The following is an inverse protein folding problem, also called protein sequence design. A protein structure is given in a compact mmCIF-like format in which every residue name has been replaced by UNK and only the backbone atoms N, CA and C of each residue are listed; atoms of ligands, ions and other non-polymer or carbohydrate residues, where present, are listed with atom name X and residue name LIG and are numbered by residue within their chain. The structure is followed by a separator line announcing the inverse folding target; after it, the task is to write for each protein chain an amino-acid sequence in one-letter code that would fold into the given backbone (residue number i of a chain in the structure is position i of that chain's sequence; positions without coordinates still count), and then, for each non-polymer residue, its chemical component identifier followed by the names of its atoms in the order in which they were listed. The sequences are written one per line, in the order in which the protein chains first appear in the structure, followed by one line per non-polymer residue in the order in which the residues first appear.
data_IF_876058642658
#
_entry.id   IF_876058642658
#
_cell.length_a   1.000
_cell.length_b   1.000
_cell.length_c   1.000
_cell.angle_alpha   90.00
_cell.angle_beta   90.00
_cell.angle_gamma   90.00
#
_symmetry.space_group_name_H-M   'P 1'
#
loop_
_entity.id
_entity.type
_entity.pdbx_description
1 polymer ?
#
# COMPACT_ATOMS: atom_id res chain seq x y z
N UNK A 1 25.85 35.35 0.21
CA UNK A 1 25.60 34.52 1.10
C UNK A 1 24.05 34.69 0.50
N UNK A 2 22.94 33.56 0.63
CA UNK A 2 21.63 33.66 0.96
C UNK A 2 21.50 32.75 1.37
N UNK A 3 20.42 33.43 2.65
CA UNK A 3 19.56 32.38 3.69
C UNK A 3 18.79 31.95 3.12
N UNK A 4 18.49 30.82 3.06
CA UNK A 4 17.43 30.40 2.95
C UNK A 4 16.57 30.42 4.16
N UNK A 5 15.28 30.34 4.02
CA UNK A 5 14.61 30.58 5.04
C UNK A 5 13.85 29.47 5.21
N UNK A 6 14.14 28.05 6.55
CA UNK A 6 12.86 27.44 6.16
C UNK A 6 11.44 27.98 6.74
N UNK A 7 10.78 27.57 5.83
CA UNK A 7 9.58 28.16 5.92
C UNK A 7 8.73 26.94 7.75
N UNK A 8 9.01 27.38 8.45
CA UNK A 8 8.65 27.08 9.49
C UNK A 8 7.03 27.03 9.55
N UNK A 9 6.59 25.88 9.58
CA UNK A 9 4.76 25.74 9.26
C UNK A 9 4.10 26.10 10.94
N UNK A 10 3.20 26.75 10.17
CA UNK A 10 3.11 27.85 11.68
C UNK A 10 2.00 26.52 12.16
N UNK A 11 2.43 25.70 13.40
CA UNK A 11 1.58 24.55 14.03
C UNK A 11 -0.01 25.56 14.32
N UNK A 12 -1.18 24.82 14.13
CA UNK A 12 -2.33 25.42 14.26
C UNK A 12 -3.00 25.46 15.82
N UNK A 13 -3.05 26.51 16.14
CA UNK A 13 -3.74 26.85 17.55
C UNK A 13 -4.46 25.79 18.00
N UNK A 14 -3.72 24.92 19.25
CA UNK A 14 -4.60 23.62 19.87
C UNK A 14 -6.06 23.66 19.82
N UNK A 15 -6.77 24.46 19.95
CA UNK A 15 -8.22 25.01 20.16
C UNK A 15 -8.59 24.49 18.46
N UNK A 16 -7.92 25.42 17.75
CA UNK A 16 -8.33 24.43 16.02
C UNK A 16 -8.44 23.68 16.02
N UNK A 17 -7.50 22.73 16.18
CA UNK A 17 -6.99 21.41 16.10
C UNK A 17 -8.04 20.54 16.46
N UNK A 18 -8.54 20.79 18.16
CA UNK A 18 -9.77 20.38 19.11
C UNK A 18 -10.96 20.22 18.05
N UNK A 19 -11.12 21.50 17.81
CA UNK A 19 -12.35 21.87 16.75
C UNK A 19 -12.47 21.03 15.66
N UNK A 20 -11.39 20.81 14.91
CA UNK A 20 -11.23 19.81 13.62
C UNK A 20 -11.64 18.95 14.17
N UNK A 21 -10.90 18.06 15.50
CA UNK A 21 -11.32 16.68 15.49
C UNK A 21 -12.71 16.49 16.11
N UNK A 22 -13.08 17.30 16.89
CA UNK A 22 -14.75 17.48 17.02
C UNK A 22 -15.55 17.38 16.11
N UNK A 23 -15.52 18.41 14.97
CA UNK A 23 -16.12 18.24 13.94
C UNK A 23 -16.04 17.33 13.16
N UNK A 24 -14.99 16.84 12.74
CA UNK A 24 -14.72 15.86 12.41
C UNK A 24 -15.23 14.39 12.10
N UNK A 25 -14.70 13.93 14.07
CA UNK A 25 -15.41 12.77 14.81
C UNK A 25 -16.82 13.38 14.43
N UNK A 26 -17.28 14.05 15.10
CA UNK A 26 -19.12 14.40 15.34
C UNK A 26 -19.44 14.27 13.97
N UNK A 27 -19.14 14.99 12.66
CA UNK A 27 -20.07 14.61 11.59
C UNK A 27 -19.54 13.55 11.22
N UNK A 28 -18.57 12.25 11.39
CA UNK A 28 -18.64 11.56 10.72
C UNK A 28 -19.10 10.67 12.23
N UNK A 29 -19.61 10.19 12.91
CA UNK A 29 -20.74 9.65 14.37
C UNK A 29 -21.63 9.95 13.99
N UNK A 30 -22.17 11.00 13.09
CA UNK A 30 -23.36 11.54 13.01
C UNK A 30 -24.06 11.05 11.91
N UNK A 31 -23.28 10.83 10.72
CA UNK A 31 -23.35 10.26 9.56
C UNK A 31 -23.45 9.02 9.68
N UNK A 32 -22.50 8.08 10.01
CA UNK A 32 -22.63 6.68 10.92
C UNK A 32 -23.82 6.47 11.11
N UNK A 33 -24.57 7.18 12.66
CA UNK A 33 -25.52 7.24 13.37
C UNK A 33 -26.67 7.17 12.29
N UNK A 34 -26.60 8.28 11.60
CA UNK A 34 -27.78 8.12 9.98
C UNK A 34 -27.88 6.97 9.33
N UNK A 35 -26.91 6.55 8.81
CA UNK A 35 -26.66 5.14 7.72
C UNK A 35 -27.44 3.98 8.70
N UNK A 36 -26.92 4.24 10.28
CA UNK A 36 -27.48 3.07 10.66
C UNK A 36 -28.66 2.92 11.04
N UNK A 37 -29.37 4.04 11.40
CA UNK A 37 -30.78 4.45 11.50
C UNK A 37 -31.67 3.57 10.09
N UNK A 38 -30.98 4.69 9.24
CA UNK A 38 -31.37 4.10 7.67
C UNK A 38 -31.45 2.77 7.36
N UNK A 39 -30.29 2.04 7.43
CA UNK A 39 -30.45 0.59 7.17
C UNK A 39 -31.51 -0.44 7.86
N UNK A 40 -31.14 0.44 9.24
CA UNK A 40 -32.43 -0.13 10.48
C UNK A 40 -33.75 -0.65 9.92
N UNK A 41 -33.94 0.95 9.18
CA UNK A 41 -35.56 0.87 8.64
C UNK A 41 -35.90 -0.03 7.61
N UNK A 42 -34.93 -0.08 7.02
CA UNK A 42 -34.97 -1.10 5.90
C UNK A 42 -34.36 -2.29 5.79
N UNK A 43 -33.88 -2.76 6.82
CA UNK A 43 -33.17 -4.36 6.81
C UNK A 43 -33.50 -5.22 6.27
N UNK A 44 -35.57 -5.13 6.94
CA UNK A 44 -36.28 -6.48 6.33
C UNK A 44 -36.20 -6.35 4.47
N UNK A 45 -36.34 -5.35 3.69
CA UNK A 45 -36.35 -5.17 2.38
C UNK A 45 -34.92 -5.67 1.51
N UNK A 46 -33.75 -5.33 2.47
CA UNK A 46 -32.15 -5.36 2.28
C UNK A 46 -32.10 -7.32 2.65
N UNK A 47 -32.73 -7.48 3.39
CA UNK A 47 -32.51 -9.04 3.85
C UNK A 47 -33.28 -9.58 2.56
N UNK A 48 -34.18 -9.69 2.03
CA UNK A 48 -34.65 -10.20 1.24
C UNK A 48 -34.22 -9.83 -0.35
N UNK A 49 -33.19 -8.80 -0.43
CA UNK A 49 -33.19 -8.84 -1.75
C UNK A 49 -31.85 -9.07 -1.94
N UNK A 50 -30.98 -9.00 -0.76
CA UNK A 50 -29.08 -9.28 -0.94
C UNK A 50 -28.94 -10.12 0.15
N UNK A 51 -30.03 -11.12 0.74
CA UNK A 51 -30.28 -12.32 1.54
C UNK A 51 -28.46 -12.04 2.42
N UNK A 52 -28.97 -10.88 3.20
CA UNK A 52 -27.79 -10.92 4.48
C UNK A 52 -27.42 -11.63 5.25
N UNK A 53 -26.31 -12.26 4.81
CA UNK A 53 -25.72 -12.94 6.13
C UNK A 53 -25.11 -12.52 7.42
N UNK A 54 -24.93 -13.49 8.98
CA UNK A 54 -24.14 -12.29 9.86
C UNK A 54 -23.23 -12.26 9.24
N UNK A 55 -22.81 -10.86 9.48
CA UNK A 55 -21.50 -10.45 10.05
C UNK A 55 -20.34 -11.16 10.52
N UNK A 56 -18.89 -10.75 10.40
CA UNK A 56 -18.04 -11.44 11.08
C UNK A 56 -17.24 -10.43 11.94
N UNK A 57 -17.20 -9.36 11.86
CA UNK A 57 -16.43 -8.52 12.70
C UNK A 57 -16.91 -8.33 14.58
N UNK A 58 -18.60 -7.94 14.29
CA UNK A 58 -19.57 -7.54 15.34
C UNK A 58 -20.47 -8.35 15.31
N UNK A 59 -20.94 -8.94 16.34
CA UNK A 59 -22.27 -9.96 17.07
C UNK A 59 -23.39 -8.75 16.88
N UNK A 60 -24.42 -9.08 15.93
CA UNK A 60 -25.20 -8.78 15.62
C UNK A 60 -25.82 -7.96 14.06
N UNK A 61 -24.20 -7.78 13.68
CA UNK A 61 -24.28 -7.39 12.59
C UNK A 61 -24.23 -8.18 11.34
N UNK A 62 -25.10 -7.56 9.90
CA UNK A 62 -25.34 -8.55 8.87
C UNK A 62 -24.32 -8.09 7.72
N UNK A 63 -24.12 -8.59 6.57
CA UNK A 63 -23.28 -8.33 5.94
C UNK A 63 -23.75 -8.64 4.61
N UNK A 64 -23.59 -8.31 3.39
CA UNK A 64 -24.07 -8.66 1.72
C UNK A 64 -23.37 -9.41 1.76
N UNK A 65 -23.23 -10.45 0.83
CA UNK A 65 -22.57 -11.62 0.63
C UNK A 65 -22.19 -11.39 -0.77
N UNK A 66 -23.08 -10.63 -1.36
CA UNK A 66 -23.52 -10.03 -2.83
C UNK A 66 -22.12 -9.61 -3.35
N UNK A 67 -21.38 -8.38 -2.20
CA UNK A 67 -20.26 -7.80 -2.52
C UNK A 67 -19.17 -8.58 -2.47
N UNK A 68 -18.48 -8.64 -3.55
CA UNK A 68 -17.31 -9.98 -3.83
C UNK A 68 -16.11 -8.68 -3.11
N UNK A 69 -16.28 -7.82 -2.80
CA UNK A 69 -14.80 -7.60 -2.58
C UNK A 69 -14.64 -7.52 -0.84
N UNK A 70 -15.79 -6.85 -0.16
CA UNK A 70 -16.06 -7.04 1.04
C UNK A 70 -15.57 -8.34 1.51
N UNK A 71 -16.03 -9.69 0.89
CA UNK A 71 -15.91 -11.20 0.81
C UNK A 71 -14.49 -11.09 1.21
N UNK A 72 -14.13 -10.75 -0.02
CA UNK A 72 -12.71 -11.08 -0.37
C UNK A 72 -11.36 -10.32 0.24
N UNK A 73 -11.48 -9.51 0.87
CA UNK A 73 -10.50 -8.74 1.74
C UNK A 73 -10.64 -8.94 3.18
N UNK A 74 -11.61 -9.61 3.85
CA UNK A 74 -11.63 -9.84 4.75
C UNK A 74 -11.23 -11.12 4.65
N UNK A 75 -11.48 -12.52 3.99
CA UNK A 75 -11.53 -13.98 3.96
C UNK A 75 -9.53 -13.49 3.75
N UNK A 76 -9.07 -13.08 2.66
CA UNK A 76 -7.67 -12.67 2.53
C UNK A 76 -6.74 -12.01 3.59
N UNK A 77 -7.38 -11.15 4.33
CA UNK A 77 -6.98 -10.60 5.18
C UNK A 77 -6.70 -11.57 6.64
N UNK A 78 -7.93 -12.37 6.80
CA UNK A 78 -7.52 -13.39 8.14
C UNK A 78 -6.88 -14.53 7.36
N UNK A 79 -6.58 -14.69 6.27
CA UNK A 79 -5.86 -16.05 5.73
C UNK A 79 -4.70 -15.45 5.47
N UNK A 80 -4.42 -14.75 5.49
CA UNK A 80 -2.90 -13.97 4.89
C UNK A 80 -2.32 -13.03 5.37
N UNK A 81 -3.16 -11.76 5.30
CA UNK A 81 -2.30 -10.42 5.53
C UNK A 81 -2.05 -10.53 7.17
N UNK A 82 -2.98 -11.20 7.97
CA UNK A 82 -3.13 -11.45 9.77
C UNK A 82 -1.54 -11.66 10.29
N UNK A 83 -1.41 -13.27 9.39
CA UNK A 83 -0.02 -14.14 9.55
C UNK A 83 1.05 -13.69 9.17
N UNK A 84 1.16 -13.17 7.90
CA UNK A 84 2.07 -12.45 7.31
C UNK A 84 2.74 -11.28 7.99
N UNK A 85 1.79 -10.69 8.71
CA UNK A 85 2.16 -9.25 9.10
C UNK A 85 2.70 -9.67 10.73
N UNK A 86 2.19 -11.01 11.66
CA UNK A 86 2.78 -11.51 12.64
C UNK A 86 4.21 -11.76 11.94
N UNK A 87 4.21 -12.82 11.01
CA UNK A 87 5.89 -13.29 10.73
C UNK A 87 6.44 -12.25 10.31
N UNK A 88 6.09 -10.90 9.92
CA UNK A 88 7.12 -10.08 9.39
C UNK A 88 7.53 -9.46 10.99
N UNK A 89 6.60 -9.42 12.01
CA UNK A 89 7.19 -8.76 13.26
C UNK A 89 8.10 -9.63 13.88
N UNK A 90 7.49 -11.12 13.73
CA UNK A 90 8.89 -11.59 14.81
C UNK A 90 10.14 -11.33 13.95
N UNK A 91 9.91 -11.92 12.18
CA UNK A 91 11.39 -12.15 11.48
C UNK A 91 12.09 -10.34 11.70
N UNK A 92 11.44 -9.67 11.42
CA UNK A 92 12.23 -8.11 12.28
C UNK A 92 12.45 -7.93 13.69
N UNK A 93 12.24 -8.63 14.56
CA UNK A 93 12.26 -8.45 15.61
C UNK A 93 14.04 -9.68 15.92
N UNK A 94 13.68 -10.90 14.89
CA UNK A 94 14.92 -11.35 15.56
C UNK A 94 16.25 -10.96 14.63
N UNK A 95 15.60 -10.49 12.87
CA UNK A 95 16.72 -9.59 12.69
C UNK A 95 17.54 -8.39 13.52
N UNK A 96 16.93 -7.63 14.22
CA UNK A 96 17.15 -6.62 14.99
C UNK A 96 18.38 -7.22 16.07
N UNK A 97 18.02 -8.08 16.48
CA UNK A 97 18.80 -9.28 17.35
C UNK A 97 20.08 -9.40 17.03
N UNK A 98 19.56 -10.85 16.11
CA UNK A 98 21.12 -11.22 15.48
C UNK A 98 21.74 -11.02 13.78
N UNK A 99 20.65 -10.20 13.37
CA UNK A 99 21.45 -9.35 11.77
C UNK A 99 21.09 -8.04 11.72
N UNK A 100 21.62 -7.10 13.10
CA UNK A 100 21.00 -5.70 12.66
C UNK A 100 21.48 -4.69 11.62
N UNK A 101 22.87 -5.32 11.13
CA UNK A 101 23.53 -4.58 9.70
C UNK A 101 22.61 -4.77 8.46
N UNK A 102 22.03 -6.57 8.38
CA UNK A 102 21.27 -6.72 7.62
C UNK A 102 19.82 -6.97 7.54
N UNK A 103 19.19 -6.42 8.59
CA UNK A 103 17.89 -6.20 8.45
C UNK A 103 16.89 -5.76 7.55
N UNK A 104 17.30 -4.38 6.77
CA UNK A 104 16.54 -4.43 5.56
C UNK A 104 16.38 -5.01 4.50
N UNK A 105 17.57 -5.75 4.18
CA UNK A 105 18.31 -6.80 3.20
C UNK A 105 16.83 -8.48 3.89
N UNK A 106 16.89 -8.57 4.81
CA UNK A 106 15.90 -9.62 5.79
C UNK A 106 14.87 -9.93 5.39
N UNK A 107 13.99 -8.06 5.63
CA UNK A 107 13.43 -7.90 5.19
C UNK A 107 12.77 -7.41 4.15
N UNK A 108 13.36 -7.26 3.41
CA UNK A 108 13.16 -6.96 2.02
C UNK A 108 13.33 -8.48 1.27
N UNK A 109 14.09 -9.46 1.56
CA UNK A 109 13.67 -10.74 1.19
C UNK A 109 12.10 -11.74 1.33
N UNK A 110 12.27 -10.83 3.14
CA UNK A 110 10.52 -11.22 3.74
C UNK A 110 9.40 -11.00 2.43
N UNK A 111 9.84 -9.50 2.01
CA UNK A 111 8.35 -8.81 1.74
C UNK A 111 8.71 -9.38 0.24
N UNK A 112 9.76 -10.05 -0.58
CA UNK A 112 9.50 -10.38 -1.40
C UNK A 112 9.20 -11.87 -1.64
N UNK A 113 9.24 -12.73 -0.56
CA UNK A 113 8.94 -14.18 -0.67
C UNK A 113 7.20 -14.16 -0.24
N UNK A 114 6.62 -13.56 0.31
CA UNK A 114 5.12 -13.07 0.81
C UNK A 114 4.67 -12.32 -0.78
N UNK A 115 5.32 -11.40 -1.27
CA UNK A 115 4.61 -11.47 -2.42
C UNK A 115 4.84 -12.24 -3.57
N UNK A 116 5.44 -13.29 -3.37
CA UNK A 116 5.50 -14.36 -4.63
C UNK A 116 4.53 -15.47 -3.88
N UNK A 117 4.18 -15.42 -2.88
CA UNK A 117 3.50 -16.08 -2.14
C UNK A 117 2.17 -16.08 -2.43
N UNK A 118 1.59 -14.72 -2.61
CA UNK A 118 0.36 -14.25 -3.28
C UNK A 118 0.01 -13.44 -4.37
N UNK A 119 1.10 -13.32 -5.56
CA UNK A 119 1.26 -12.93 -6.73
C UNK A 119 1.82 -14.09 -7.43
N UNK A 120 2.27 -15.09 -7.00
CA UNK A 120 2.88 -16.10 -8.35
C UNK A 120 3.88 -15.34 -8.47
N UNK A 121 4.85 -15.84 -9.68
CA UNK A 121 6.30 -15.89 -10.18
C UNK A 121 5.77 -15.00 -11.22
N UNK A 122 4.95 -14.75 -12.04
CA UNK A 122 4.74 -13.91 -13.06
C UNK A 122 4.20 -12.33 -12.43
N UNK A 123 3.45 -12.35 -11.56
CA UNK A 123 3.00 -11.24 -10.44
C UNK A 123 4.30 -10.21 -10.02
N UNK A 124 5.21 -11.09 -9.72
CA UNK A 124 6.10 -10.86 -8.75
C UNK A 124 7.09 -10.10 -10.00
N UNK A 125 7.25 -10.88 -10.56
CA UNK A 125 7.70 -10.69 -12.40
C UNK A 125 7.03 -8.72 -13.01
N UNK A 126 6.23 -8.83 -12.95
CA UNK A 126 5.16 -7.60 -13.35
C UNK A 126 5.77 -6.04 -12.44
N UNK A 127 5.81 -6.60 -10.81
CA UNK A 127 6.07 -5.55 -9.91
C UNK A 127 7.53 -5.08 -10.44
N UNK A 128 8.72 -5.76 -10.20
CA UNK A 128 9.78 -5.62 -10.48
C UNK A 128 10.23 -5.19 -11.59
N UNK A 129 9.63 -5.49 -12.49
CA UNK A 129 9.73 -5.42 -14.07
C UNK A 129 9.20 -3.57 -14.61
N UNK A 130 8.55 -2.95 -13.52
CA UNK A 130 8.19 -1.90 -13.13
C UNK A 130 8.55 -1.05 -12.11
N UNK A 131 9.43 -1.55 -11.27
CA UNK A 131 10.50 -1.18 -10.97
C UNK A 131 11.62 -0.80 -11.66
N UNK A 132 12.13 -1.60 -12.37
CA UNK A 132 13.72 -1.11 -13.11
C UNK A 132 13.32 -0.10 -14.06
N UNK A 133 12.02 -0.22 -14.77
CA UNK A 133 11.59 1.01 -15.73
C UNK A 133 11.41 2.38 -14.97
N UNK A 134 11.30 2.14 -13.76
CA UNK A 134 10.81 3.19 -13.03
C UNK A 134 12.40 4.02 -12.68
N UNK A 135 13.30 3.03 -11.79
CA UNK A 135 14.77 3.42 -11.81
C UNK A 135 15.59 3.65 -12.65
N UNK A 136 15.38 3.25 -14.21
CA UNK A 136 15.89 3.56 -15.47
C UNK A 136 14.97 5.23 -15.58
N UNK A 137 13.63 5.34 -15.82
CA UNK A 137 13.19 6.76 -15.76
C UNK A 137 13.78 7.63 -15.14
N UNK A 138 14.18 7.30 -13.50
CA UNK A 138 14.54 8.35 -12.31
C UNK A 138 15.87 8.60 -12.83
N UNK A 139 16.71 8.33 -13.76
CA UNK A 139 17.73 8.59 -13.86
C UNK A 139 17.98 9.90 -15.35
N UNK A 140 17.13 10.38 -16.00
CA UNK A 140 16.42 11.20 -16.57
C UNK A 140 15.99 12.37 -15.85
N UNK A 141 15.60 12.25 -14.45
CA UNK A 141 15.13 13.43 -13.84
C UNK A 141 14.41 14.30 -14.47
N UNK A 142 13.30 13.70 -15.01
CA UNK A 142 12.51 15.01 -15.62
C UNK A 142 11.19 14.04 -14.97
N UNK A 143 10.36 15.61 -14.13
CA UNK A 143 9.16 14.77 -13.69
C UNK A 143 7.94 13.88 -14.39
N UNK A 144 7.74 14.91 -15.71
CA UNK A 144 6.71 15.04 -17.05
C UNK A 144 7.18 13.53 -17.01
N UNK A 145 8.50 12.63 -17.47
CA UNK A 145 8.67 11.38 -17.73
C UNK A 145 8.51 10.01 -16.78
N UNK A 146 8.64 10.71 -15.64
CA UNK A 146 8.31 9.66 -14.57
C UNK A 146 6.46 9.86 -14.70
N UNK A 147 5.43 10.62 -14.76
CA UNK A 147 4.43 10.87 -15.16
C UNK A 147 3.65 10.08 -16.29
N UNK A 148 4.61 10.28 -17.47
CA UNK A 148 4.18 9.76 -18.48
C UNK A 148 4.46 8.25 -18.07
N UNK A 149 5.13 7.45 -18.06
CA UNK A 149 5.92 6.28 -17.29
C UNK A 149 4.74 5.41 -16.65
N UNK A 150 4.80 6.42 -15.59
CA UNK A 150 3.66 6.00 -14.07
C UNK A 150 1.99 5.71 -15.34
N UNK A 151 1.94 6.31 -15.73
CA UNK A 151 0.38 6.42 -16.50
C UNK A 151 0.33 5.61 -17.35
N UNK A 152 1.63 5.32 -18.36
CA UNK A 152 1.56 3.91 -19.22
C UNK A 152 1.61 2.63 -18.53
N UNK A 153 2.54 2.77 -17.21
CA UNK A 153 2.55 1.50 -16.92
C UNK A 153 1.23 1.01 -16.14
N UNK A 154 0.31 2.19 -15.47
CA UNK A 154 -1.42 1.92 -14.66
C UNK A 154 -1.73 1.40 -15.91
N UNK A 155 -1.86 1.62 -17.28
CA UNK A 155 -2.31 1.64 -18.43
C UNK A 155 -2.37 -0.32 -18.37
N UNK A 156 -1.05 -0.75 -18.13
CA UNK A 156 -1.57 -2.03 -18.92
C UNK A 156 -2.35 -2.85 -18.03
N UNK A 157 -2.39 -2.42 -16.91
CA UNK A 157 -3.69 -3.64 -15.87
C UNK A 157 -4.76 -3.16 -16.66
N UNK A 158 -5.27 -1.81 -17.71
CA UNK A 158 -7.05 -2.15 -18.19
C UNK A 158 -6.34 -1.77 -19.79
N UNK A 159 -5.48 -2.44 -20.26
CA UNK A 159 -5.31 -2.39 -21.57
C UNK A 159 -5.80 -3.57 -22.19
N UNK A 160 -7.03 -3.72 -22.60
CA UNK A 160 -7.70 -5.44 -23.05
C UNK A 160 -6.27 -6.54 -23.18
N UNK A 161 -5.81 -6.38 -24.16
CA UNK A 161 -4.86 -7.68 -24.64
C UNK A 161 -3.63 -8.01 -23.27
N UNK A 162 -3.43 -6.93 -22.35
CA UNK A 162 -2.15 -7.32 -21.47
C UNK A 162 -3.40 -7.56 -19.70
N UNK A 163 -4.19 -6.77 -19.97
CA UNK A 163 -5.36 -7.24 -19.09
C UNK A 163 -5.61 -8.72 -18.90
N UNK A 164 -6.34 -9.11 -20.25
CA UNK A 164 -6.50 -11.00 -20.33
C UNK A 164 -5.32 -11.56 -20.32
N UNK A 165 -4.52 -11.04 -20.73
CA UNK A 165 -3.23 -12.10 -20.07
C UNK A 165 -2.79 -12.14 -18.85
N UNK A 166 -2.79 -11.11 -18.07
CA UNK A 166 -2.82 -11.08 -16.51
C UNK A 166 -3.76 -11.92 -15.96
N UNK A 167 -5.25 -11.64 -16.07
CA UNK A 167 -6.19 -12.59 -16.08
C UNK A 167 -5.96 -13.87 -16.17
N UNK A 168 -5.02 -14.51 -17.26
CA UNK A 168 -5.34 -15.55 -17.74
C UNK A 168 -4.14 -16.30 -16.88
N UNK A 169 -3.44 -15.52 -15.80
CA UNK A 169 -2.16 -16.26 -14.86
C UNK A 169 -3.01 -16.66 -13.76
N UNK A 170 -4.08 -16.10 -13.57
CA UNK A 170 -4.72 -16.42 -12.05
C UNK A 170 -6.01 -17.49 -11.99
N UNK A 171 -6.25 -18.28 -11.44
CA UNK A 171 -7.70 -19.01 -11.76
C UNK A 171 -9.04 -18.09 -10.65
N UNK A 172 -8.85 -17.29 -9.95
CA UNK A 172 -9.60 -16.51 -9.16
C UNK A 172 -9.60 -14.84 -9.36
N UNK A 173 -10.71 -14.26 -9.50
CA UNK A 173 -10.59 -13.18 -9.37
C UNK A 173 -10.12 -12.63 -8.24
N UNK A 174 -9.88 -13.02 -7.07
CA UNK A 174 -9.14 -12.43 -5.63
C UNK A 174 -8.10 -12.48 -5.95
N UNK A 175 -6.70 -13.27 -6.56
CA UNK A 175 -5.60 -12.89 -7.10
C UNK A 175 -5.33 -12.15 -8.05
N UNK A 176 -5.94 -11.87 -9.04
CA UNK A 176 -6.04 -11.14 -10.44
C UNK A 176 -6.43 -9.10 -9.15
N UNK A 177 -7.08 -8.82 -8.33
CA UNK A 177 -7.31 -7.99 -7.60
C UNK A 177 -6.10 -7.48 -6.88
N UNK A 178 -6.11 -8.92 -5.90
CA UNK A 178 -4.25 -8.48 -5.54
C UNK A 178 -3.04 -7.68 -5.92
N UNK A 179 -3.01 -8.84 -7.63
CA UNK A 179 -2.20 -8.48 -8.66
C UNK A 179 -2.10 -6.73 -8.84
N UNK A 180 -3.24 -6.26 -9.17
CA UNK A 180 -3.65 -4.44 -9.43
C UNK A 180 -3.47 -3.89 -8.35
N UNK A 181 -3.97 -4.47 -7.18
CA UNK A 181 -3.89 -3.60 -6.29
C UNK A 181 -1.91 -3.15 -5.93
N UNK A 182 -1.78 -4.43 -5.61
CA UNK A 182 -0.09 -4.53 -5.67
C UNK A 182 0.69 -3.57 -6.60
N UNK A 183 0.50 -4.38 -7.80
CA UNK A 183 1.21 -3.16 -8.79
C UNK A 183 0.58 -1.88 -8.91
N UNK A 184 -0.64 -1.27 -8.32
CA UNK A 184 -1.05 -0.15 -8.02
C UNK A 184 -0.39 1.43 -7.35
N UNK A 185 -0.05 0.14 -6.16
CA UNK A 185 1.01 0.30 -4.97
C UNK A 185 2.00 0.89 -4.99
N UNK A 186 2.65 -0.60 -5.31
CA UNK A 186 4.21 -0.61 -6.46
C UNK A 186 4.60 0.67 -7.11
N UNK A 187 3.62 0.88 -7.73
CA UNK A 187 3.74 2.04 -8.53
C UNK A 187 3.62 3.47 -8.38
N UNK A 188 2.83 3.79 -7.48
CA UNK A 188 3.06 4.74 -6.01
C UNK A 188 4.24 5.11 -5.55
N UNK A 189 4.38 4.02 -5.02
CA UNK A 189 5.73 4.24 -4.30
C UNK A 189 7.25 4.42 -4.90
N UNK A 190 6.92 3.78 -6.43
CA UNK A 190 8.14 3.74 -7.39
C UNK A 190 7.98 5.38 -7.89
N UNK A 191 6.98 6.40 -8.05
CA UNK A 191 6.73 7.50 -8.85
C UNK A 191 7.71 8.21 -7.17
N UNK A 192 6.87 8.02 -5.99
CA UNK A 192 7.57 8.94 -4.86
C UNK A 192 9.33 8.79 -4.74
N UNK A 193 10.10 7.79 -5.04
CA UNK A 193 11.54 7.60 -5.46
C UNK A 193 11.87 8.33 -6.76
N UNK A 194 11.01 7.99 -7.35
CA UNK A 194 11.72 8.60 -8.84
C UNK A 194 11.62 10.27 -8.80
N UNK A 195 10.56 10.95 -8.17
CA UNK A 195 10.15 12.44 -7.99
C UNK A 195 11.43 12.72 -7.30
N UNK A 196 11.71 11.98 -6.16
CA UNK A 196 13.01 12.32 -4.67
C UNK A 196 13.93 12.82 -5.43
N UNK A 197 14.05 11.93 -6.07
CA UNK A 197 15.63 11.75 -6.42
C UNK A 197 15.48 12.42 -7.88
N UNK A 198 14.87 13.23 -8.62
CA UNK A 198 14.55 13.86 -9.67
C UNK A 198 15.01 15.06 -9.09
N UNK A 199 14.09 15.90 -7.76
CA UNK A 199 13.81 17.23 -6.97
C UNK A 199 15.85 17.20 -6.08
N UNK A 200 16.22 15.82 -5.40
CA UNK A 200 17.52 15.80 -4.86
C UNK A 200 17.76 14.15 -5.08
N UNK A 201 19.07 14.32 -5.68
CA UNK A 201 19.89 13.77 -6.04
C UNK A 201 20.52 12.71 -4.82
N UNK A 202 19.98 11.57 -4.73
CA UNK A 202 20.09 10.46 -3.44
C UNK A 202 21.70 10.20 -3.88
N UNK A 203 22.42 10.51 -2.84
CA UNK A 203 24.11 10.32 -2.78
C UNK A 203 24.17 9.00 -2.16
N UNK A 204 23.98 8.14 -3.68
CA UNK A 204 24.28 6.34 -3.20
C UNK A 204 24.45 5.93 -4.56
N UNK A 205 25.61 4.48 -4.18
CA UNK A 205 25.81 4.18 -5.54
C UNK A 205 24.69 3.44 -6.19
N UNK A 206 25.25 3.46 -7.78
CA UNK A 206 23.60 3.07 -8.40
C UNK A 206 22.84 1.58 -7.83
N UNK A 207 23.80 0.78 -7.46
CA UNK A 207 22.80 -0.56 -7.38
C UNK A 207 22.52 -0.27 -5.27
N UNK A 208 23.36 0.43 -4.99
CA UNK A 208 22.79 0.78 -3.45
C UNK A 208 21.43 1.19 -3.30
N UNK A 209 21.42 2.67 -4.58
CA UNK A 209 19.62 3.16 -4.59
C UNK A 209 18.59 2.12 -5.16
N UNK A 210 19.14 0.94 -6.24
CA UNK A 210 18.02 -0.11 -6.48
C UNK A 210 17.79 -1.03 -5.19
N UNK A 211 18.68 -0.95 -4.38
CA UNK A 211 18.58 -2.02 -3.54
C UNK A 211 17.73 -1.49 -2.42
N UNK A 212 17.68 -0.07 -2.09
CA UNK A 212 16.79 0.57 -1.68
C UNK A 212 15.68 0.85 -2.49
N UNK A 213 15.58 0.89 -3.37
CA UNK A 213 14.47 0.82 -4.32
C UNK A 213 13.01 -0.09 -4.06
N UNK A 214 13.75 -1.34 -4.41
CA UNK A 214 13.59 -2.88 -4.30
C UNK A 214 13.16 -2.97 -2.66
N UNK A 215 13.75 -2.38 -1.67
CA UNK A 215 13.30 -2.69 0.19
C UNK A 215 12.10 -1.80 0.12
N UNK A 216 12.01 -0.54 -0.82
CA UNK A 216 10.66 0.06 -0.30
C UNK A 216 9.42 -0.56 -1.27
N UNK A 217 9.69 -0.56 -2.38
CA UNK A 217 8.89 -1.55 -3.19
C UNK A 217 8.03 -2.94 -2.57
N UNK A 218 9.30 -3.21 -1.98
CA UNK A 218 8.93 -4.95 -1.08
C UNK A 218 8.83 -5.20 0.27
N UNK A 219 8.52 -3.54 0.91
CA UNK A 219 8.01 -3.54 2.43
C UNK A 219 6.92 -4.00 3.12
N UNK A 220 6.99 -5.32 2.92
CA UNK A 220 5.44 -6.05 3.45
C UNK A 220 4.47 -5.42 3.94
N UNK A 221 4.61 -4.56 5.29
CA UNK A 221 3.37 -3.64 5.94
C UNK A 221 3.13 -3.00 5.26
N UNK A 222 3.66 -2.60 3.96
CA UNK A 222 3.12 -1.27 3.50
C UNK A 222 2.82 -2.39 1.70
N UNK A 223 2.51 -2.98 2.00
CA UNK A 223 2.70 -3.44 0.37
C UNK A 223 1.33 -3.34 -0.81
N UNK A 224 0.27 -3.71 0.21
CA UNK A 224 -0.88 -3.69 -0.54
C UNK A 224 -1.97 -2.61 -0.07
N UNK A 225 -2.38 -2.65 0.72
CA UNK A 225 -3.01 -1.20 1.20
C UNK A 225 -2.59 -0.36 2.34
N UNK A 226 -0.84 -0.27 2.64
CA UNK A 226 -0.87 0.14 3.52
C UNK A 226 -0.59 2.07 3.24
N UNK A 227 -0.08 2.68 4.29
CA UNK A 227 -0.07 4.22 4.08
C UNK A 227 0.70 4.89 2.81
N UNK A 228 0.81 5.70 2.08
CA UNK A 228 1.98 5.68 0.80
C UNK A 228 2.94 6.78 2.29
N UNK A 229 4.33 6.42 2.38
CA UNK A 229 5.19 6.80 3.23
C UNK A 229 6.23 7.18 1.79
N UNK A 230 6.97 8.77 2.24
CA UNK A 230 7.93 8.74 1.28
C UNK A 230 9.01 8.54 1.18
N UNK A 231 10.11 8.37 0.34
CA UNK A 231 11.20 7.45 0.30
C UNK A 231 12.11 7.67 1.34
N UNK A 232 12.39 8.83 1.08
CA UNK A 232 13.52 9.47 2.13
C UNK A 232 12.93 9.23 4.15
N UNK A 233 11.17 9.57 4.17
CA UNK A 233 10.75 9.12 5.41
C UNK A 233 11.04 7.89 5.58
N UNK A 234 10.66 6.73 4.53
CA UNK A 234 10.75 5.59 4.77
C UNK A 234 12.66 4.90 5.01
N UNK A 235 13.53 5.56 4.23
CA UNK A 235 14.51 5.15 4.60
C UNK A 235 15.43 5.53 5.62
N UNK A 236 14.42 7.27 6.40
CA UNK A 236 15.13 7.60 7.62
C UNK A 236 14.44 6.67 8.53
N UNK A 237 13.43 5.97 8.73
CA UNK A 237 12.41 5.50 9.61
C UNK A 237 13.24 3.62 9.66
N UNK A 238 13.13 3.22 8.72
CA UNK A 238 14.03 1.96 8.19
C UNK A 238 15.35 1.94 9.18
N UNK A 239 16.12 2.93 8.96
CA UNK A 239 17.72 3.08 9.60
C UNK A 239 17.63 3.77 11.25
N UNK A 240 16.83 4.12 11.81
CA UNK A 240 16.91 5.26 12.79
C UNK A 240 16.29 4.64 13.71
N UNK A 241 15.81 2.96 13.87
CA UNK A 241 14.94 2.09 14.63
C UNK A 241 16.02 0.93 14.55
N UNK A 242 17.09 0.80 15.38
CA UNK A 242 17.94 -0.09 16.13
C UNK A 242 16.53 -0.51 17.25
N UNK A 243 15.91 -1.38 16.88
CA UNK A 243 14.87 -1.96 18.08
C UNK A 243 15.63 -2.31 19.29
#
# INVERSE_FOLDING_TARGET
MSTRQESSIAALPGWEIWMYWLLSIGSHLYSFYQLHRFSKEYEGGLDREFELQKGFLIPGFKKDSTDFEWSFWNEWARKCLLWSFLGHAVISRLASVFVPQGRVAVLTVYGVLVAWAELGTKGVGVVFLHTCLFFGVAHLRRPALIWACALLLLATLYLGTLEELQRSWYETEAEVYLLFCGVAVCCLRSISFSLEHSWRPLEAGGLTRFCWLTAYTFYHPLFYNGPIVHFLDFTRQVRLYPG
#
